data_IF_924402053029
#
_entry.id   IF_924402053029
#
_cell.length_a   1.000
_cell.length_b   1.000
_cell.length_c   1.000
_cell.angle_alpha   90.00
_cell.angle_beta   90.00
_cell.angle_gamma   90.00
#
_symmetry.space_group_name_H-M   'P 1'
#
loop_
_entity.id
_entity.type
_entity.pdbx_description
1 polymer ?
#
# COMPACT_ATOMS: atom_id res chain seq x y z
N UNK A 1 17.32 -12.64 -2.54
CA UNK A 1 16.54 -11.70 -1.40
C UNK A 1 14.62 -12.47 -2.18
N UNK A 2 14.19 -13.73 -1.68
CA UNK A 2 13.15 -14.36 -2.16
C UNK A 2 11.66 -13.83 -1.53
N UNK A 3 11.73 -12.93 -1.62
CA UNK A 3 9.92 -12.03 -1.10
C UNK A 3 9.06 -12.63 -1.57
N UNK A 4 8.87 -13.51 -1.12
CA UNK A 4 7.79 -14.37 -2.08
C UNK A 4 6.12 -13.90 -1.50
N UNK A 5 5.90 -12.95 -2.05
CA UNK A 5 4.63 -11.67 -1.18
C UNK A 5 3.24 -11.78 -2.01
N UNK A 6 2.25 -11.96 -1.95
CA UNK A 6 1.15 -12.06 -2.28
C UNK A 6 0.84 -11.30 -3.41
N UNK A 7 -0.35 -10.88 -4.39
CA UNK A 7 -0.81 -9.84 -5.30
C UNK A 7 -1.42 -9.02 -4.58
N UNK A 8 -2.07 -9.06 -3.25
CA UNK A 8 -2.17 -7.72 -2.64
C UNK A 8 -0.87 -6.85 -2.05
N UNK A 9 -0.18 -8.11 -1.59
CA UNK A 9 1.47 -7.25 -1.01
C UNK A 9 2.10 -6.67 -1.66
N UNK A 10 1.85 -7.18 -2.98
CA UNK A 10 2.61 -6.68 -4.25
C UNK A 10 1.68 -5.33 -4.88
N UNK A 11 0.64 -5.34 -5.00
CA UNK A 11 -0.29 -4.28 -4.85
C UNK A 11 0.26 -3.14 -3.92
N UNK A 12 0.01 -3.17 -2.54
CA UNK A 12 0.15 -2.23 -1.83
C UNK A 12 1.69 -1.67 -1.80
N UNK A 13 2.54 -2.27 -1.96
CA UNK A 13 4.08 -2.05 -2.23
C UNK A 13 4.33 -1.29 -3.39
N UNK A 14 3.64 -1.50 -4.09
CA UNK A 14 4.20 -0.50 -5.78
C UNK A 14 2.94 0.85 -5.63
N UNK A 15 2.04 0.51 -5.16
CA UNK A 15 1.01 1.36 -4.48
C UNK A 15 1.71 2.92 -3.65
N UNK A 16 2.30 2.26 -3.09
CA UNK A 16 2.89 2.95 -1.75
C UNK A 16 4.59 4.08 -2.42
N UNK A 17 5.43 2.96 -3.12
CA UNK A 17 5.82 3.27 -3.82
C UNK A 17 6.27 4.19 -5.41
N UNK A 18 4.75 3.94 -6.23
CA UNK A 18 4.39 5.23 -7.11
C UNK A 18 3.83 6.18 -6.26
N UNK A 19 3.16 6.12 -5.25
CA UNK A 19 2.52 7.46 -4.70
C UNK A 19 3.97 8.19 -4.12
N UNK A 20 4.91 7.80 -3.11
CA UNK A 20 5.73 8.65 -2.53
C UNK A 20 6.19 9.36 -3.66
N UNK A 21 6.30 8.84 -5.36
CA UNK A 21 7.38 9.48 -6.10
C UNK A 21 6.41 10.68 -7.12
N UNK A 22 5.00 10.33 -6.99
CA UNK A 22 4.02 10.78 -8.01
C UNK A 22 3.22 11.91 -7.48
N UNK A 23 3.08 11.79 -5.83
CA UNK A 23 2.22 12.40 -5.25
C UNK A 23 2.51 12.85 -3.89
N UNK A 24 4.14 13.03 -3.89
CA UNK A 24 4.57 13.31 -2.30
C UNK A 24 4.06 14.24 -1.51
N UNK A 25 3.41 14.74 -1.46
CA UNK A 25 2.56 15.89 -0.64
C UNK A 25 1.59 15.13 -0.20
N UNK A 26 0.62 14.01 -1.13
CA UNK A 26 -0.42 12.77 0.16
C UNK A 26 0.52 12.05 1.03
N UNK A 27 1.76 11.69 0.64
CA UNK A 27 2.53 10.39 1.42
C UNK A 27 2.59 11.19 2.93
N UNK A 28 2.55 10.43 3.75
CA UNK A 28 2.44 9.26 4.01
C UNK A 28 1.16 8.80 3.66
N UNK A 29 0.22 7.78 2.86
CA UNK A 29 -0.99 7.87 2.88
C UNK A 29 -1.81 7.30 3.88
N UNK A 30 -3.02 7.23 4.07
CA UNK A 30 -3.84 6.82 4.97
C UNK A 30 -4.48 5.58 4.56
N UNK A 31 -5.29 4.72 4.91
CA UNK A 31 -5.62 3.19 4.59
C UNK A 31 -6.45 3.72 3.48
N UNK A 32 -7.36 4.20 3.32
CA UNK A 32 -8.36 4.53 2.90
C UNK A 32 -8.04 5.16 1.32
N UNK A 33 -6.92 5.88 1.61
CA UNK A 33 -6.23 6.91 0.53
C UNK A 33 -5.46 5.33 -0.34
N UNK A 34 -4.54 4.67 0.20
CA UNK A 34 -3.60 3.57 -0.14
C UNK A 34 -4.68 2.36 -1.00
N UNK A 35 -6.25 2.44 -0.26
CA UNK A 35 -6.89 1.45 -1.07
C UNK A 35 -7.34 1.79 -2.48
N UNK A 36 -7.92 3.22 -2.53
CA UNK A 36 -8.06 3.80 -3.31
C UNK A 36 -6.52 4.05 -4.88
N UNK A 37 -5.53 3.78 -4.15
CA UNK A 37 -4.41 3.95 -5.22
C UNK A 37 -4.81 2.40 -5.46
N UNK A 38 -4.76 0.96 -4.92
CA UNK A 38 -4.82 -0.46 -4.96
C UNK A 38 -5.77 -0.84 -6.39
N UNK A 39 -7.12 0.09 -5.95
CA UNK A 39 -8.22 -0.56 -6.75
C UNK A 39 -8.27 0.97 -8.07
N UNK A 40 -7.40 2.05 -8.50
CA UNK A 40 -7.47 2.52 -9.00
C UNK A 40 -7.44 2.06 -10.77
N UNK A 41 -8.22 2.22 -11.70
CA UNK A 41 -8.57 1.78 -12.50
C UNK A 41 -7.87 2.24 -14.06
N UNK A 42 -6.87 3.05 -13.98
CA UNK A 42 -5.50 3.02 -14.75
C UNK A 42 -4.63 2.77 -13.35
N UNK A 43 -3.37 2.43 -14.53
CA UNK A 43 -2.02 2.31 -14.60
C UNK A 43 -1.71 0.43 -13.02
N UNK A 44 -2.88 -0.20 -13.44
CA UNK A 44 -3.08 -1.46 -12.55
C UNK A 44 -3.67 -2.51 -13.57
N UNK A 45 -2.89 -3.73 -13.77
CA UNK A 45 -3.14 -4.82 -14.39
C UNK A 45 -2.48 -5.85 -13.31
N UNK A 46 -3.26 -6.49 -12.85
CA UNK A 46 -4.67 -6.66 -13.59
C UNK A 46 -5.55 -5.54 -12.53
N UNK A 47 -6.42 -4.78 -12.90
CA UNK A 47 -7.31 -3.55 -12.55
C UNK A 47 -7.61 -5.22 -10.95
N UNK A 48 -7.84 -4.51 -9.86
CA UNK A 48 -8.54 -5.40 -8.46
C UNK A 48 -9.38 -4.23 -8.07
N UNK A 49 -10.37 -5.14 -7.15
CA UNK A 49 -11.35 -4.44 -6.15
C UNK A 49 -10.99 -4.97 -4.85
N UNK A 50 -9.69 -4.38 -3.94
CA UNK A 50 -9.59 -5.17 -2.57
C UNK A 50 -10.44 -4.34 -1.87
N UNK A 51 -10.89 -5.43 -0.52
CA UNK A 51 -11.71 -4.81 0.56
C UNK A 51 -10.63 -4.13 1.22
N UNK A 52 -10.47 -3.42 2.21
CA UNK A 52 -10.16 -2.56 3.42
C UNK A 52 -9.14 -3.23 4.23
N UNK A 53 -10.05 -5.04 4.60
CA UNK A 53 -9.81 -5.80 5.56
C UNK A 53 -8.34 -6.23 4.80
N UNK A 54 -8.34 -6.68 3.21
CA UNK A 54 -7.20 -7.24 2.75
C UNK A 54 -6.17 -6.35 2.68
N UNK A 55 -6.45 -4.93 2.48
CA UNK A 55 -5.02 -3.92 2.27
C UNK A 55 -4.86 -3.60 3.21
N UNK A 56 -5.37 -3.89 4.97
CA UNK A 56 -4.67 -3.80 6.30
C UNK A 56 -4.16 -5.27 6.72
N UNK A 57 -4.55 -6.48 5.75
CA UNK A 57 -3.47 -7.66 6.31
C UNK A 57 -2.17 -7.64 5.54
N UNK A 58 -2.52 -6.67 3.61
CA UNK A 58 -1.25 -6.85 3.45
C UNK A 58 -0.02 -5.67 4.15
N UNK A 59 -1.05 -4.50 4.90
CA UNK A 59 0.04 -3.73 5.40
C UNK A 59 0.72 -4.47 6.42
N UNK A 60 -0.13 -5.24 7.31
CA UNK A 60 0.61 -5.87 8.62
C UNK A 60 1.14 -6.70 8.39
N UNK A 61 1.12 -7.84 7.08
CA UNK A 61 2.19 -8.75 6.56
C UNK A 61 3.39 -7.65 6.47
N UNK A 62 3.63 -7.25 5.27
CA UNK A 62 4.67 -6.20 4.87
C UNK A 62 5.15 -5.77 6.00
N UNK A 63 4.62 -5.03 7.23
CA UNK A 63 5.59 -4.25 8.43
C UNK A 63 6.10 -5.45 8.68
N UNK A 64 5.92 -6.96 9.24
CA UNK A 64 6.53 -7.84 10.19
C UNK A 64 7.32 -8.29 9.20
N UNK A 65 7.48 -8.17 7.71
CA UNK A 65 8.69 -8.04 7.15
C UNK A 65 9.57 -6.94 6.81
N UNK A 66 9.19 -6.04 7.70
CA UNK A 66 10.07 -4.50 7.38
C UNK A 66 10.13 -3.82 5.85
N UNK A 67 9.22 -4.15 5.41
CA UNK A 67 9.36 -3.61 3.89
C UNK A 67 8.08 -2.47 3.79
N UNK A 68 7.56 -2.06 4.86
CA UNK A 68 6.68 -0.88 5.32
C UNK A 68 6.44 -0.85 6.56
N UNK A 69 6.39 0.79 6.83
CA UNK A 69 6.25 1.10 8.00
C UNK A 69 4.92 2.10 8.46
N UNK A 70 4.29 2.07 9.74
CA UNK A 70 3.38 2.70 9.67
C UNK A 70 3.90 4.45 10.29
N UNK A 71 4.05 5.22 9.42
CA UNK A 71 3.62 6.87 10.05
C UNK A 71 2.40 7.11 11.43
N UNK A 72 2.39 6.49 12.07
CA UNK A 72 2.18 7.20 13.59
C UNK A 72 2.25 8.87 13.62
N UNK A 73 1.55 9.68 13.04
CA UNK A 73 1.10 11.43 13.66
C UNK A 73 0.60 11.44 15.15
N UNK A 74 1.63 10.65 15.93
CA UNK A 74 1.77 10.94 17.45
C UNK A 74 2.59 12.38 17.97
N UNK A 75 1.65 13.97 17.55
CA UNK A 75 1.84 15.11 18.08
C UNK A 75 2.58 14.95 19.88
N UNK A 76 3.36 14.87 20.04
CA UNK A 76 4.37 14.97 21.01
C UNK A 76 4.80 16.50 20.91
#
# INVERSE_FOLDING_TARGET
MDWNLSPEELRVLGCLVEKESTTPEQYPLSVNALRNACNQKSSRDPVMDLPESSVREAISSLTRRGLVKTASGYGG
#
